data_IF_619677962687
#
_entry.id   IF_619677962687
#
_cell.length_a   1.000
_cell.length_b   1.000
_cell.length_c   1.000
_cell.angle_alpha   90.00
_cell.angle_beta   90.00
_cell.angle_gamma   90.00
#
_symmetry.space_group_name_H-M   'P 1'
#
loop_
_entity.id
_entity.type
_entity.pdbx_description
1 polymer ?
#
# COMPACT_ATOMS: atom_id res chain seq x y z
N UNK A 1 -47.92 15.35 -18.88
CA UNK A 1 -47.95 14.13 -17.87
C UNK A 1 -46.52 14.35 -18.17
N UNK A 2 -45.58 14.71 -17.63
CA UNK A 2 -43.68 14.22 -17.70
C UNK A 2 -43.74 13.39 -16.74
N UNK A 3 -43.55 11.78 -17.67
CA UNK A 3 -42.64 10.75 -16.78
C UNK A 3 -41.48 11.33 -15.87
N UNK A 4 -41.30 11.67 -14.69
CA UNK A 4 -40.12 11.78 -14.03
C UNK A 4 -39.52 9.98 -14.38
N UNK A 5 -38.04 10.16 -14.82
CA UNK A 5 -37.21 8.89 -14.61
C UNK A 5 -37.48 8.44 -13.38
N UNK A 6 -38.31 7.12 -13.44
CA UNK A 6 -37.81 6.51 -11.98
C UNK A 6 -36.51 6.83 -11.57
N UNK A 7 -36.13 7.51 -9.92
CA UNK A 7 -34.44 7.66 -9.24
C UNK A 7 -34.34 6.05 -9.21
N UNK A 8 -33.32 5.66 -9.94
CA UNK A 8 -33.21 4.76 -9.40
C UNK A 8 -32.25 4.44 -8.10
N UNK A 9 -33.62 4.11 -7.55
CA UNK A 9 -33.45 3.43 -6.02
C UNK A 9 -33.03 1.99 -5.57
N UNK A 10 -32.88 1.69 -6.86
CA UNK A 10 -31.98 0.50 -6.46
C UNK A 10 -30.31 0.72 -5.97
N UNK A 11 -29.73 -0.38 -5.51
CA UNK A 11 -28.43 -0.43 -4.90
C UNK A 11 -27.57 -0.77 -5.91
N UNK A 12 -27.53 -1.60 -7.01
CA UNK A 12 -26.48 -1.83 -7.82
C UNK A 12 -26.58 -0.63 -8.70
N UNK A 13 -27.45 0.05 -9.33
CA UNK A 13 -27.48 1.26 -10.14
C UNK A 13 -26.86 2.31 -9.31
N UNK A 14 -27.22 2.46 -7.97
CA UNK A 14 -26.78 3.87 -7.46
C UNK A 14 -25.37 3.16 -7.42
N UNK A 15 -24.68 2.62 -6.63
CA UNK A 15 -23.16 2.00 -7.03
C UNK A 15 -22.71 2.27 -8.31
N UNK A 16 -23.21 1.81 -9.34
CA UNK A 16 -22.61 2.01 -10.78
C UNK A 16 -22.29 3.51 -10.79
N UNK A 17 -23.20 4.19 -10.43
CA UNK A 17 -23.93 5.64 -10.68
C UNK A 17 -22.59 6.63 -9.51
N UNK A 18 -22.53 6.06 -8.52
CA UNK A 18 -21.58 6.48 -7.35
C UNK A 18 -20.04 6.35 -7.67
N UNK A 19 -19.81 4.75 -8.52
CA UNK A 19 -17.84 4.63 -8.41
C UNK A 19 -17.83 5.24 -10.11
N UNK A 20 -19.31 5.69 -10.94
CA UNK A 20 -18.78 6.84 -12.16
C UNK A 20 -18.55 8.09 -11.46
N UNK A 21 -19.40 8.63 -10.77
CA UNK A 21 -19.47 9.86 -10.10
C UNK A 21 -17.99 10.42 -9.66
N UNK A 22 -17.39 9.06 -9.07
CA UNK A 22 -15.48 8.68 -8.57
C UNK A 22 -14.78 9.00 -9.31
N UNK A 23 -15.12 8.22 -10.47
CA UNK A 23 -14.03 8.06 -11.68
C UNK A 23 -13.77 9.63 -12.22
N UNK A 24 -14.68 10.31 -12.52
CA UNK A 24 -14.35 11.86 -12.71
C UNK A 24 -13.30 12.82 -11.87
N UNK A 25 -12.67 12.20 -10.38
CA UNK A 25 -12.12 12.43 -9.63
C UNK A 25 -10.62 12.20 -10.13
N UNK A 26 -9.71 12.75 -9.42
CA UNK A 26 -7.87 12.19 -9.67
C UNK A 26 -7.98 10.77 -8.56
N UNK A 27 -9.17 10.09 -8.77
CA UNK A 27 -9.00 9.05 -7.41
C UNK A 27 -8.44 7.76 -8.08
N UNK A 28 -7.50 7.33 -7.16
CA UNK A 28 -6.93 6.22 -7.88
C UNK A 28 -7.57 4.80 -8.21
N UNK A 29 -7.58 3.78 -9.03
CA UNK A 29 -8.10 2.49 -9.28
C UNK A 29 -8.29 1.57 -8.23
N UNK A 30 -7.52 1.70 -7.15
CA UNK A 30 -7.57 0.74 -6.22
C UNK A 30 -8.71 1.52 -5.26
N UNK A 31 -9.20 2.45 -4.95
CA UNK A 31 -10.52 3.21 -4.24
C UNK A 31 -11.37 2.70 -4.83
N UNK A 32 -11.48 2.55 -6.00
CA UNK A 32 -12.72 2.22 -7.14
C UNK A 32 -12.91 0.98 -6.83
N UNK A 33 -11.93 -0.27 -6.52
CA UNK A 33 -11.64 -1.57 -6.55
C UNK A 33 -11.99 -1.86 -5.41
N UNK A 34 -11.50 -1.44 -4.10
CA UNK A 34 -12.05 -1.63 -3.05
C UNK A 34 -14.12 -1.25 -3.01
N UNK A 35 -14.13 0.15 -3.32
CA UNK A 35 -15.35 0.46 -3.19
C UNK A 35 -16.57 -0.52 -3.74
N UNK A 36 -15.94 -1.03 -5.01
CA UNK A 36 -16.80 -1.98 -5.86
C UNK A 36 -17.30 -3.51 -4.69
N UNK A 37 -16.00 -4.04 -4.54
CA UNK A 37 -16.07 -4.81 -3.60
C UNK A 37 -16.77 -4.50 -2.39
N UNK A 38 -16.47 -3.89 -1.77
CA UNK A 38 -17.12 -3.25 -0.44
C UNK A 38 -18.74 -3.13 -0.86
N UNK A 39 -19.15 -2.70 -1.41
CA UNK A 39 -20.65 -1.62 -1.95
C UNK A 39 -21.18 -3.61 -2.45
N UNK A 40 -21.04 -3.79 -3.56
CA UNK A 40 -21.19 -5.00 -3.30
C UNK A 40 -21.89 -6.83 -2.67
N UNK A 41 -20.75 -6.62 -1.78
CA UNK A 41 -20.61 -7.23 -0.43
C UNK A 41 -21.86 -7.28 0.70
N UNK A 42 -21.94 -5.84 0.47
CA UNK A 42 -22.77 -5.18 1.57
C UNK A 42 -24.01 -5.25 0.99
N UNK A 43 -24.71 -4.67 -0.49
CA UNK A 43 -26.04 -4.44 -0.91
C UNK A 43 -26.22 -6.75 -0.74
N UNK A 44 -25.97 -7.72 -1.35
CA UNK A 44 -25.81 -8.54 -1.26
C UNK A 44 -25.81 -9.13 0.53
N UNK A 45 -25.47 -8.40 1.04
CA UNK A 45 -26.12 -8.50 2.72
C UNK A 45 -27.44 -8.23 3.09
N UNK A 46 -27.37 -6.73 2.58
CA UNK A 46 -28.58 -6.52 2.85
C UNK A 46 -29.81 -7.08 2.54
N UNK A 47 -29.65 -7.31 1.15
CA UNK A 47 -31.25 -7.93 0.38
C UNK A 47 -31.24 -9.62 1.12
N UNK A 48 -30.28 -9.98 1.60
CA UNK A 48 -30.67 -11.52 2.33
C UNK A 48 -31.13 -10.99 3.94
N UNK A 49 -31.08 -10.02 4.51
CA UNK A 49 -31.17 -9.30 5.68
C UNK A 49 -32.95 -8.62 5.77
N UNK A 50 -33.64 -8.64 4.03
CA UNK A 50 -34.78 -8.04 3.75
C UNK A 50 -35.06 -6.30 3.87
N UNK A 51 -33.41 -6.18 2.99
CA UNK A 51 -33.47 -4.78 2.45
C UNK A 51 -33.16 -4.82 1.28
N UNK A 52 -34.39 -4.61 0.21
CA UNK A 52 -34.18 -4.92 -1.17
C UNK A 52 -33.74 -3.52 -1.79
N UNK A 53 -34.27 -1.90 -0.93
CA UNK A 53 -33.73 -0.51 -1.47
C UNK A 53 -33.48 0.44 -0.20
N UNK A 54 -32.84 1.39 -1.33
CA UNK A 54 -31.87 2.52 -0.27
C UNK A 54 -32.97 3.25 0.47
N UNK A 55 -34.24 2.95 0.04
CA UNK A 55 -34.77 4.19 0.97
C UNK A 55 -35.80 2.99 2.27
N UNK A 56 -35.51 1.40 1.77
CA UNK A 56 -35.27 0.82 3.30
C UNK A 56 -34.23 0.93 3.98
N UNK A 57 -33.79 1.00 4.00
CA UNK A 57 -32.57 1.54 4.63
C UNK A 57 -32.23 2.48 5.81
N UNK A 58 -32.33 1.72 7.02
CA UNK A 58 -32.32 2.61 8.17
C UNK A 58 -30.89 2.13 9.16
N UNK A 59 -31.20 3.29 10.20
CA UNK A 59 -29.90 3.23 11.64
C UNK A 59 -29.83 1.88 11.85
N UNK A 60 -30.84 0.87 11.86
CA UNK A 60 -31.22 -0.23 12.37
C UNK A 60 -30.72 -1.34 12.00
N UNK A 61 -30.31 -1.35 10.69
CA UNK A 61 -29.57 -2.06 9.68
C UNK A 61 -28.28 -1.92 9.55
N UNK A 62 -27.75 -0.05 9.56
CA UNK A 62 -26.28 -0.26 10.09
C UNK A 62 -25.92 -0.68 10.32
N UNK A 63 -26.50 -0.46 11.96
CA UNK A 63 -26.43 -0.89 13.53
C UNK A 63 -25.89 -2.58 13.18
N UNK A 64 -26.79 -3.51 12.94
CA UNK A 64 -26.86 -4.78 12.60
C UNK A 64 -25.31 -5.04 11.82
N UNK A 65 -25.16 -3.87 10.27
CA UNK A 65 -24.33 -4.21 9.61
C UNK A 65 -22.50 -4.48 10.64
N UNK A 66 -22.32 -3.07 11.17
CA UNK A 66 -21.86 -2.44 12.33
C UNK A 66 -21.28 -3.85 13.14
N UNK A 67 -21.88 -4.52 13.92
CA UNK A 67 -22.17 -5.40 15.04
C UNK A 67 -21.74 -7.14 14.33
N UNK A 68 -21.78 -7.03 12.85
CA UNK A 68 -21.41 -8.10 12.03
C UNK A 68 -20.10 -7.81 11.45
N UNK A 69 -19.54 -6.78 11.16
CA UNK A 69 -17.71 -6.05 11.09
C UNK A 69 -17.05 -6.70 12.63
N UNK A 70 -17.75 -6.14 13.36
CA UNK A 70 -17.60 -6.43 14.83
C UNK A 70 -17.18 -8.27 14.93
N UNK A 71 -17.87 -8.67 14.96
CA UNK A 71 -18.26 -10.40 15.10
C UNK A 71 -16.77 -10.58 14.15
N UNK A 72 -16.85 -10.35 12.83
CA UNK A 72 -16.06 -10.70 12.07
C UNK A 72 -14.47 -10.48 12.56
N UNK A 73 -14.22 -8.72 13.49
CA UNK A 73 -13.01 -8.52 14.08
C UNK A 73 -12.45 -9.29 15.76
N UNK A 74 -13.78 -9.70 16.11
CA UNK A 74 -13.26 -11.34 17.04
C UNK A 74 -12.83 -12.28 16.74
N UNK A 75 -13.63 -12.71 15.56
CA UNK A 75 -12.80 -13.74 14.69
C UNK A 75 -11.57 -13.96 14.96
N UNK A 76 -10.94 -12.86 14.13
CA UNK A 76 -9.64 -12.58 13.97
C UNK A 76 -9.13 -12.65 15.26
N UNK A 77 -9.59 -12.18 16.21
CA UNK A 77 -8.66 -12.40 17.41
C UNK A 77 -8.29 -13.30 18.35
N UNK A 78 -9.57 -14.45 17.70
CA UNK A 78 -9.09 -16.34 18.19
C UNK A 78 -8.87 -16.92 17.19
N UNK A 79 -8.85 -16.26 16.11
CA UNK A 79 -8.13 -17.50 15.19
C UNK A 79 -7.66 -15.93 14.28
N UNK A 80 -6.10 -15.75 14.33
CA UNK A 80 -5.70 -15.31 13.35
C UNK A 80 -5.96 -15.12 11.51
N UNK A 81 -6.59 -16.19 10.90
CA UNK A 81 -6.65 -17.09 10.07
C UNK A 81 -7.95 -16.33 9.41
N UNK A 82 -8.88 -16.54 10.05
CA UNK A 82 -10.42 -16.07 10.10
C UNK A 82 -10.73 -14.07 10.23
N UNK A 83 -11.40 -14.22 9.75
CA UNK A 83 -12.04 -12.61 10.06
C UNK A 83 -11.31 -11.66 9.14
N UNK A 84 -11.88 -10.77 10.13
CA UNK A 84 -10.98 -9.17 9.34
C UNK A 84 -10.24 -8.15 10.68
N UNK A 85 -9.24 -7.48 10.36
CA UNK A 85 -9.00 -6.64 11.43
C UNK A 85 -10.29 -5.78 11.64
N UNK A 86 -10.07 -4.74 12.85
CA UNK A 86 -11.22 -3.82 13.63
C UNK A 86 -10.65 -2.40 12.64
N UNK A 87 -9.52 -2.38 12.05
CA UNK A 87 -9.12 -1.76 10.60
C UNK A 87 -9.99 -1.67 9.73
N UNK A 88 -9.57 -2.79 9.11
CA UNK A 88 -10.16 -3.21 7.76
C UNK A 88 -11.86 -3.19 8.20
N UNK A 89 -12.30 -3.73 9.01
CA UNK A 89 -13.98 -3.02 9.42
C UNK A 89 -14.36 -1.45 9.63
N UNK A 90 -13.27 -0.79 10.01
CA UNK A 90 -13.77 0.41 10.13
C UNK A 90 -13.59 1.05 8.42
N UNK A 91 -12.92 0.42 7.46
CA UNK A 91 -12.43 1.47 6.36
C UNK A 91 -13.59 0.64 5.56
N UNK A 92 -14.51 -0.85 5.95
CA UNK A 92 -15.56 -1.15 4.93
C UNK A 92 -16.77 -0.16 5.12
N UNK A 93 -16.91 0.24 6.48
CA UNK A 93 -18.12 1.07 7.02
C UNK A 93 -17.57 2.86 6.88
N UNK A 94 -16.35 3.12 6.81
CA UNK A 94 -16.41 4.21 5.79
C UNK A 94 -16.56 4.51 4.70
N UNK A 95 -16.29 3.46 3.74
CA UNK A 95 -16.52 3.57 2.47
C UNK A 95 -18.26 3.35 1.94
N UNK A 96 -18.94 2.53 2.68
CA UNK A 96 -20.81 2.40 3.00
C UNK A 96 -20.92 4.25 3.38
N UNK A 97 -20.67 4.51 3.96
CA UNK A 97 -20.69 5.94 4.58
C UNK A 97 -20.30 7.17 3.69
N UNK A 98 -19.62 6.73 3.13
CA UNK A 98 -18.96 7.61 1.84
C UNK A 98 -20.01 7.61 1.00
N UNK A 99 -20.01 6.64 0.21
CA UNK A 99 -21.26 6.18 -0.39
C UNK A 99 -22.63 6.88 -0.27
N UNK A 100 -23.50 6.17 1.02
CA UNK A 100 -24.52 6.79 1.64
C UNK A 100 -24.14 8.47 1.83
N UNK A 101 -23.38 9.14 1.86
CA UNK A 101 -23.01 10.55 1.97
C UNK A 101 -23.68 11.00 0.73
N UNK A 102 -23.03 10.18 -0.33
CA UNK A 102 -22.88 11.14 -1.74
C UNK A 102 -24.32 10.20 -2.50
N UNK A 103 -25.37 9.37 -1.90
CA UNK A 103 -26.31 8.77 -1.94
C UNK A 103 -27.48 9.91 -1.25
N UNK A 104 -27.22 11.25 -0.42
CA UNK A 104 -27.81 12.30 -0.03
C UNK A 104 -27.83 13.43 -0.86
N UNK A 105 -26.41 13.44 -1.08
CA UNK A 105 -26.34 14.22 -2.08
C UNK A 105 -26.56 14.48 -3.78
N UNK A 106 -26.92 13.42 -4.14
CA UNK A 106 -27.95 13.03 -5.18
C UNK A 106 -28.92 13.22 -5.16
N UNK A 107 -29.81 13.18 -3.73
CA UNK A 107 -31.09 13.14 -3.59
C UNK A 107 -31.82 11.71 -3.95
N UNK A 108 -31.17 10.69 -3.19
CA UNK A 108 -31.93 9.49 -3.32
C UNK A 108 -32.23 9.22 -2.25
N UNK A 109 -31.45 9.36 -0.80
CA UNK A 109 -31.90 9.39 0.17
C UNK A 109 -32.14 10.23 1.04
N UNK A 110 -33.14 10.81 1.85
CA UNK A 110 -32.86 11.97 2.51
C UNK A 110 -32.17 12.22 3.63
N UNK A 111 -31.96 11.07 3.93
CA UNK A 111 -29.91 10.83 5.40
C UNK A 111 -29.68 9.73 5.04
N UNK A 112 -28.40 10.03 5.88
CA UNK A 112 -27.62 8.98 6.08
C UNK A 112 -27.67 8.19 7.34
N UNK A 113 -28.22 7.08 6.94
CA UNK A 113 -28.09 5.99 8.42
C UNK A 113 -26.83 5.72 9.08
N UNK A 114 -25.98 5.47 8.45
CA UNK A 114 -24.44 5.18 8.95
C UNK A 114 -24.01 6.16 9.85
N UNK A 115 -24.56 7.27 9.48
CA UNK A 115 -24.09 8.52 10.65
C UNK A 115 -24.62 8.34 12.00
N UNK A 116 -26.11 7.37 12.45
CA UNK A 116 -26.28 7.49 13.39
C UNK A 116 -25.06 7.41 14.86
N UNK A 117 -25.69 8.11 15.85
CA UNK A 117 -24.93 7.30 16.67
C UNK A 117 -24.56 5.91 17.25
N UNK A 118 -25.81 4.98 17.21
CA UNK A 118 -26.52 3.80 17.32
C UNK A 118 -25.62 3.24 16.59
N UNK A 119 -25.37 3.36 15.43
CA UNK A 119 -25.06 2.27 14.50
C UNK A 119 -22.97 2.40 14.51
N UNK A 120 -22.52 3.67 14.89
CA UNK A 120 -20.57 4.03 15.08
C UNK A 120 -20.50 3.39 16.33
N UNK A 121 -21.44 3.31 17.39
CA UNK A 121 -21.20 2.58 18.86
C UNK A 121 -21.05 1.15 18.45
N UNK A 122 -21.66 0.39 17.52
CA UNK A 122 -20.81 -1.22 17.06
C UNK A 122 -19.83 -1.14 16.50
N UNK A 123 -19.24 -0.51 16.42
CA UNK A 123 -17.95 -0.79 15.67
C UNK A 123 -16.96 -1.11 16.48
N UNK A 124 -16.32 -2.17 16.12
CA UNK A 124 -15.15 -2.78 16.55
C UNK A 124 -13.94 -1.16 17.03
N UNK A 125 -13.91 -1.75 18.24
CA UNK A 125 -12.98 -0.60 18.72
C UNK A 125 -11.50 -0.90 18.52
N UNK A 126 -10.74 -0.16 17.73
CA UNK A 126 -9.30 -0.36 17.37
C UNK A 126 -8.59 0.29 18.82
N UNK A 127 -8.24 -0.97 19.27
CA UNK A 127 -7.17 -0.90 20.55
C UNK A 127 -6.39 0.08 20.60
N UNK A 128 -5.91 0.47 19.47
CA UNK A 128 -5.18 1.58 19.03
C UNK A 128 -3.75 1.52 19.58
N UNK A 129 -3.53 -0.06 19.56
CA UNK A 129 -1.68 -0.23 20.20
C UNK A 129 -0.93 0.21 18.95
N UNK A 130 -0.55 1.29 19.02
CA UNK A 130 0.31 1.91 18.49
C UNK A 130 1.92 0.79 18.40
N UNK A 131 1.93 -0.25 19.43
CA UNK A 131 3.03 -0.49 19.57
C UNK A 131 3.22 -1.64 18.74
N UNK A 132 2.43 -1.86 17.94
CA UNK A 132 2.67 -2.80 16.56
C UNK A 132 2.72 -2.72 15.40
N UNK A 133 2.95 -1.35 15.55
CA UNK A 133 3.57 -0.66 14.25
C UNK A 133 5.04 -0.89 14.18
N UNK A 134 5.82 -1.59 13.31
CA UNK A 134 6.62 -2.29 12.68
C UNK A 134 7.66 -1.06 12.35
N UNK A 135 9.19 -0.50 13.00
CA UNK A 135 10.27 0.15 12.37
C UNK A 135 11.45 -0.83 12.01
N UNK A 136 12.23 -0.33 11.07
CA UNK A 136 13.13 -0.99 11.01
C UNK A 136 14.68 -0.62 12.57
N UNK A 137 14.27 -1.39 13.23
CA UNK A 137 15.62 -1.39 14.74
C UNK A 137 17.17 -1.06 13.70
N UNK A 138 17.85 -0.29 14.11
CA UNK A 138 19.34 0.02 13.57
C UNK A 138 19.87 -1.23 12.99
N UNK A 139 19.98 -2.25 14.09
CA UNK A 139 20.42 -3.40 13.63
C UNK A 139 20.18 -4.32 12.68
N UNK A 140 18.55 -4.49 12.35
CA UNK A 140 17.92 -4.88 11.72
C UNK A 140 18.32 -4.72 10.10
N UNK A 141 18.11 -3.21 9.87
CA UNK A 141 18.46 -2.80 9.51
C UNK A 141 19.91 -2.95 8.36
N UNK A 142 20.75 -2.86 9.54
CA UNK A 142 22.23 -3.11 9.23
C UNK A 142 22.56 -4.68 8.67
N UNK A 143 21.82 -5.44 9.37
CA UNK A 143 21.82 -6.91 9.04
C UNK A 143 21.53 -6.70 7.57
N UNK A 144 20.22 -6.59 7.50
CA UNK A 144 19.52 -6.78 5.59
C UNK A 144 20.47 -5.57 4.69
N UNK A 145 21.33 -4.93 4.93
CA UNK A 145 21.91 -4.28 4.25
C UNK A 145 23.14 -5.03 4.21
N UNK A 146 23.78 -5.33 5.03
CA UNK A 146 25.22 -6.55 5.02
C UNK A 146 24.80 -7.35 4.35
N UNK A 147 23.56 -8.10 4.38
CA UNK A 147 23.40 -9.22 3.53
C UNK A 147 23.01 -9.39 2.20
N UNK A 148 22.63 -8.20 1.80
CA UNK A 148 22.19 -7.88 0.34
C UNK A 148 23.36 -7.34 -0.43
N UNK A 149 24.00 -6.48 0.46
CA UNK A 149 25.41 -6.02 0.05
C UNK A 149 26.46 -7.35 -0.23
N UNK A 150 26.76 -8.33 0.88
CA UNK A 150 27.28 -9.67 0.53
C UNK A 150 27.45 -10.45 -0.75
N UNK A 151 25.34 -10.85 -0.52
CA UNK A 151 25.14 -11.10 -1.83
C UNK A 151 25.44 -10.57 -3.15
N UNK A 152 25.25 -9.36 -3.50
CA UNK A 152 25.35 -8.71 -4.67
C UNK A 152 27.27 -8.77 -4.92
N UNK A 153 27.80 -8.64 -4.04
CA UNK A 153 29.52 -8.96 -4.13
C UNK A 153 29.31 -10.01 -4.37
N UNK A 154 28.94 -11.15 -3.90
CA UNK A 154 29.14 -12.15 -4.46
C UNK A 154 28.89 -13.01 -5.66
N UNK A 155 27.40 -11.99 -6.47
CA UNK A 155 27.02 -12.64 -7.08
C UNK A 155 27.78 -11.91 -8.51
N UNK A 156 28.12 -11.18 -8.15
CA UNK A 156 28.91 -10.29 -9.01
C UNK A 156 30.29 -10.45 -9.33
N UNK A 157 31.16 -11.45 -8.31
CA UNK A 157 32.79 -11.88 -8.87
C UNK A 157 32.12 -13.47 -9.38
N UNK A 158 31.30 -14.18 -9.19
CA UNK A 158 30.91 -15.33 -10.11
C UNK A 158 30.01 -15.38 -11.12
N UNK A 159 29.30 -14.50 -11.53
CA UNK A 159 28.21 -14.16 -12.70
C UNK A 159 28.33 -12.85 -13.19
N UNK A 160 29.31 -11.99 -12.86
CA UNK A 160 29.87 -10.27 -13.71
C UNK A 160 28.93 -9.96 -13.99
N UNK A 161 27.87 -9.43 -14.73
CA UNK A 161 27.04 -8.68 -15.40
C UNK A 161 25.52 -9.52 -15.19
N UNK A 162 25.49 -11.09 -15.51
CA UNK A 162 24.33 -11.11 -15.18
C UNK A 162 24.00 -11.72 -13.83
N UNK A 163 24.58 -10.71 -12.58
CA UNK A 163 24.02 -10.54 -11.49
C UNK A 163 23.19 -10.01 -11.41
N UNK A 164 21.99 -9.68 -12.08
CA UNK A 164 21.20 -8.69 -12.18
C UNK A 164 19.81 -8.61 -10.95
N UNK A 165 19.77 -9.53 -10.90
CA UNK A 165 18.64 -9.70 -9.69
C UNK A 165 19.11 -9.62 -8.13
N UNK A 166 20.55 -9.81 -8.00
CA UNK A 166 20.98 -9.78 -6.74
C UNK A 166 21.19 -8.59 -6.39
N UNK A 167 21.96 -7.32 -7.49
CA UNK A 167 22.79 -6.28 -7.84
C UNK A 167 21.05 -5.43 -7.53
N UNK A 168 20.04 -5.62 -8.53
CA UNK A 168 18.81 -5.06 -8.62
C UNK A 168 18.05 -5.23 -6.85
N UNK A 169 18.10 -6.28 -6.02
CA UNK A 169 17.71 -5.94 -4.76
C UNK A 169 18.61 -5.37 -4.03
N UNK A 170 19.44 -5.46 -3.76
CA UNK A 170 20.81 -4.55 -3.07
C UNK A 170 20.72 -3.31 -3.48
N UNK A 171 19.61 -2.99 -4.71
CA UNK A 171 19.79 -0.97 -4.79
C UNK A 171 18.12 -0.83 -4.34
N UNK A 172 17.31 -1.63 -4.39
CA UNK A 172 16.05 -1.71 -3.55
C UNK A 172 16.11 -1.60 -2.30
N UNK A 173 16.76 -2.53 -1.97
CA UNK A 173 16.91 -2.07 -0.36
C UNK A 173 17.51 -0.97 0.24
N UNK A 174 18.23 -0.37 -0.39
CA UNK A 174 18.76 1.39 -0.04
C UNK A 174 18.08 1.98 -0.30
N UNK A 175 17.06 2.16 -1.47
CA UNK A 175 16.07 3.29 -1.75
C UNK A 175 15.14 3.10 -0.83
N UNK A 176 14.79 1.59 -0.45
CA UNK A 176 13.61 1.90 0.82
C UNK A 176 14.72 2.35 2.03
N UNK A 177 15.37 2.18 2.14
CA UNK A 177 15.86 2.25 3.76
C UNK A 177 16.35 3.71 3.98
N UNK A 178 16.41 4.20 3.05
CA UNK A 178 17.18 5.58 3.00
C UNK A 178 16.24 6.80 1.95
N UNK A 179 15.49 6.77 1.09
CA UNK A 179 14.81 7.74 0.62
C UNK A 179 13.91 7.98 1.13
N UNK A 180 12.83 7.45 1.57
CA UNK A 180 11.91 7.46 2.45
C UNK A 180 10.86 7.61 1.52
N UNK A 181 10.90 6.91 0.26
CA UNK A 181 9.75 6.62 -0.85
C UNK A 181 9.18 5.67 0.12
N UNK A 182 7.79 5.44 -0.56
CA UNK A 182 6.54 4.24 0.03
C UNK A 182 6.95 3.51 -1.15
N UNK A 183 6.52 2.38 -0.94
CA UNK A 183 6.45 1.11 -2.12
C UNK A 183 5.87 1.71 -3.47
N UNK A 184 4.57 1.92 -3.38
CA UNK A 184 3.83 2.29 -3.82
C UNK A 184 4.51 3.60 -5.13
N UNK A 185 5.15 4.45 -4.64
CA UNK A 185 5.91 5.53 -5.46
C UNK A 185 6.92 5.15 -6.47
N UNK A 186 7.48 3.79 -6.07
CA UNK A 186 8.53 3.67 -6.63
C UNK A 186 8.17 2.35 -7.96
N UNK A 187 6.98 1.34 -7.43
CA UNK A 187 7.03 -0.14 -7.50
C UNK A 187 5.62 -0.13 -8.85
N UNK A 188 5.23 -0.44 -9.49
CA UNK A 188 4.01 -0.27 -10.31
C UNK A 188 3.04 -1.08 -9.93
N UNK A 189 1.82 -0.31 -10.25
CA UNK A 189 0.33 -0.03 -9.59
C UNK A 189 -0.39 -0.93 -10.92
N UNK A 190 -0.86 -2.07 -11.12
CA UNK A 190 -1.66 -2.89 -12.05
C UNK A 190 -2.81 -2.13 -12.79
N UNK A 191 -3.46 -1.49 -11.22
CA UNK A 191 -4.60 -0.52 -11.53
C UNK A 191 -4.56 0.82 -11.63
N UNK A 192 -3.16 1.32 -11.85
CA UNK A 192 -3.27 2.71 -12.21
C UNK A 192 -2.29 2.87 -13.08
N UNK A 193 -2.66 3.05 -14.34
CA UNK A 193 -1.77 3.39 -15.50
C UNK A 193 -0.88 4.64 -15.43
N UNK A 194 -0.93 5.47 -14.80
CA UNK A 194 -0.32 6.60 -14.37
C UNK A 194 1.14 6.06 -13.21
N UNK A 195 0.53 4.90 -12.99
CA UNK A 195 2.08 4.15 -11.47
C UNK A 195 2.92 3.18 -12.27
N UNK A 196 3.60 3.15 -13.27
CA UNK A 196 4.60 2.41 -13.54
C UNK A 196 5.67 1.86 -13.00
N UNK A 197 5.94 2.68 -11.86
CA UNK A 197 6.83 2.36 -10.95
C UNK A 197 7.99 3.07 -11.77
N UNK A 198 9.50 3.21 -10.83
CA UNK A 198 10.14 4.40 -11.24
C UNK A 198 11.40 3.79 -12.76
N UNK A 199 11.08 4.64 -13.29
CA UNK A 199 11.99 4.53 -14.71
C UNK A 199 13.35 5.21 -14.56
N UNK A 200 14.24 5.37 -15.56
CA UNK A 200 16.06 5.66 -15.03
C UNK A 200 15.79 6.98 -15.58
N UNK A 201 14.52 7.77 -16.18
CA UNK A 201 14.39 9.17 -16.46
C UNK A 201 13.72 9.93 -15.34
N UNK A 202 13.54 9.38 -14.29
CA UNK A 202 12.75 9.58 -13.15
C UNK A 202 14.43 9.85 -11.80
N UNK A 203 15.73 9.42 -11.88
CA UNK A 203 16.51 8.83 -11.23
C UNK A 203 17.84 10.08 -11.92
N UNK A 204 17.82 11.22 -10.59
CA UNK A 204 19.19 11.99 -11.14
C UNK A 204 20.01 11.36 -9.87
N UNK A 205 21.11 10.54 -9.93
CA UNK A 205 22.17 10.02 -9.95
C UNK A 205 23.22 11.35 -9.76
N UNK A 206 23.39 12.33 -9.88
CA UNK A 206 24.29 13.70 -9.65
C UNK A 206 23.55 14.11 -8.72
N UNK A 207 22.84 14.60 -8.88
CA UNK A 207 21.84 16.26 -8.06
C UNK A 207 21.73 15.39 -6.95
N UNK A 208 21.21 14.07 -7.32
CA UNK A 208 21.04 12.86 -5.65
C UNK A 208 19.42 13.19 -5.28
N UNK A 209 18.75 12.73 -6.57
CA UNK A 209 17.18 12.64 -6.28
C UNK A 209 16.59 12.06 -7.07
N UNK A 210 14.85 11.08 -6.79
CA UNK A 210 14.10 10.79 -7.47
C UNK A 210 13.25 11.19 -7.55
N UNK A 211 12.47 11.01 -8.98
CA UNK A 211 11.06 12.25 -9.59
C UNK A 211 10.27 11.29 -8.95
N UNK A 212 9.18 11.10 -8.15
CA UNK A 212 7.90 10.24 -7.69
C UNK A 212 6.73 11.03 -8.32
N UNK A 213 5.67 10.21 -8.49
CA UNK A 213 4.21 10.05 -8.00
C UNK A 213 3.54 10.25 -6.24
N UNK A 214 3.71 11.66 -6.01
CA UNK A 214 3.64 11.41 -4.88
C UNK A 214 1.91 11.07 -3.97
N UNK A 215 1.09 11.08 -3.40
CA UNK A 215 0.15 10.83 -3.05
C UNK A 215 -1.33 11.59 -3.20
N UNK A 216 -0.62 12.94 -3.79
CA UNK A 216 -1.50 13.81 -3.80
C UNK A 216 -1.67 13.83 -5.65
N UNK A 217 -1.14 12.50 -6.61
CA UNK A 217 -1.17 12.52 -7.70
C UNK A 217 -0.04 13.71 -8.41
N UNK A 218 0.94 14.34 -7.32
CA UNK A 218 1.51 15.29 -7.95
C UNK A 218 3.14 14.87 -8.06
N UNK A 219 3.73 14.96 -9.03
CA UNK A 219 5.58 14.58 -9.40
C UNK A 219 6.14 15.80 -8.13
N UNK A 220 7.22 14.46 -7.34
CA UNK A 220 8.00 15.43 -5.84
C UNK A 220 9.40 14.63 -5.94
N UNK A 221 9.76 15.45 -5.52
CA UNK A 221 11.59 14.79 -5.75
C UNK A 221 11.77 14.51 -4.16
N UNK A 222 12.29 13.28 -4.31
CA UNK A 222 12.76 11.95 -3.35
C UNK A 222 14.02 12.58 -3.07
N UNK A 223 14.72 12.14 -1.71
CA UNK A 223 16.16 12.79 -1.66
C UNK A 223 16.54 11.25 -2.23
N UNK A 224 17.47 11.50 -2.75
CA UNK A 224 18.86 9.92 -2.75
C UNK A 224 20.38 10.41 -1.93
N UNK A 225 20.34 9.57 -1.03
CA UNK A 225 22.00 10.08 -0.06
C UNK A 225 23.00 8.93 -0.95
N UNK A 226 23.82 9.92 -1.08
CA UNK A 226 25.08 9.16 -1.62
C UNK A 226 25.31 7.41 -1.36
N UNK A 227 24.57 6.66 -0.24
CA UNK A 227 24.78 5.27 -0.01
C UNK A 227 24.25 4.58 -0.63
N UNK A 228 23.01 5.17 -1.36
CA UNK A 228 21.76 4.68 -1.94
C UNK A 228 22.20 4.64 -3.22
N UNK A 229 23.06 5.66 -3.39
CA UNK A 229 23.42 6.63 -4.99
C UNK A 229 24.33 5.34 -5.77
N UNK A 230 25.64 5.27 -4.74
CA UNK A 230 26.23 3.57 -5.80
C UNK A 230 25.59 2.43 -5.99
N UNK A 231 24.69 2.08 -5.01
CA UNK A 231 24.58 1.17 -5.37
C UNK A 231 23.08 0.71 -6.89
N UNK A 232 22.54 2.33 -7.31
CA UNK A 232 22.10 2.45 -8.00
C UNK A 232 22.50 2.96 -9.04
N UNK A 233 24.19 3.45 -9.27
CA UNK A 233 25.06 3.09 -10.31
C UNK A 233 25.30 1.91 -10.41
N UNK A 234 26.03 0.87 -9.56
CA UNK A 234 26.25 -0.12 -9.77
C UNK A 234 25.07 -1.42 -10.58
N UNK A 235 24.02 -1.21 -9.98
CA UNK A 235 22.55 -1.64 -10.33
C UNK A 235 22.25 -0.94 -12.15
N UNK A 236 22.82 0.14 -12.24
CA UNK A 236 22.62 0.55 -13.59
C UNK A 236 23.56 -0.20 -14.57
N UNK A 237 24.85 0.15 -13.91
CA UNK A 237 25.92 -0.99 -14.76
C UNK A 237 25.57 -2.08 -14.93
N UNK A 238 25.34 -2.96 -14.15
CA UNK A 238 25.01 -4.75 -14.33
C UNK A 238 23.43 -4.52 -15.06
N UNK A 239 22.67 -4.11 -15.14
CA UNK A 239 21.52 -3.97 -15.97
C UNK A 239 21.67 -3.61 -17.51
N UNK A 240 22.15 -2.21 -17.64
CA UNK A 240 22.68 -2.38 -18.92
C UNK A 240 21.27 -1.56 -19.99
N UNK A 241 20.28 -0.62 -19.34
CA UNK A 241 19.37 -0.45 -19.77
C UNK A 241 19.79 0.49 -21.10
N UNK A 242 18.90 0.00 -21.85
CA UNK A 242 19.07 0.80 -23.31
C UNK A 242 19.26 2.34 -23.43
N UNK A 243 17.96 3.16 -22.82
CA UNK A 243 17.91 3.96 -22.53
C UNK A 243 17.27 4.31 -21.17
N UNK A 244 16.91 5.51 -20.91
CA UNK A 244 16.29 6.01 -19.67
C UNK A 244 14.83 6.00 -19.88
N UNK A 245 13.94 5.26 -20.05
CA UNK A 245 13.16 4.66 -19.95
C UNK A 245 12.52 3.25 -19.63
N UNK A 246 13.84 2.85 -19.26
CA UNK A 246 14.09 1.48 -19.04
C UNK A 246 13.86 1.32 -17.02
N UNK A 247 12.90 0.22 -16.98
CA UNK A 247 12.59 0.50 -15.18
C UNK A 247 13.90 0.44 -14.51
N UNK A 248 13.66 0.83 -13.65
CA UNK A 248 14.98 0.64 -12.40
C UNK A 248 14.73 -0.65 -11.28
N UNK A 249 13.70 -1.17 -11.21
CA UNK A 249 13.40 -2.22 -10.66
C UNK A 249 12.57 -3.04 -11.88
N UNK A 250 12.89 -3.91 -12.79
CA UNK A 250 12.14 -4.44 -13.35
C UNK A 250 11.65 -6.01 -12.72
N UNK A 251 10.74 -6.33 -13.34
CA UNK A 251 10.76 -7.85 -13.08
C UNK A 251 11.40 -8.90 -13.37
N UNK A 252 11.73 -9.74 -12.84
CA UNK A 252 11.82 -11.25 -13.29
C UNK A 252 10.91 -12.49 -12.91
N UNK A 253 10.10 -12.31 -13.01
CA UNK A 253 8.46 -12.98 -13.27
C UNK A 253 8.69 -13.42 -14.88
N UNK A 254 9.19 -14.42 -14.72
CA UNK A 254 9.09 -15.32 -16.46
C UNK A 254 7.88 -15.06 -16.74
N UNK A 255 6.36 -15.95 -16.75
CA UNK A 255 5.36 -15.87 -16.98
C UNK A 255 4.87 -14.01 -17.71
N UNK A 256 5.33 -12.87 -16.69
CA UNK A 256 5.21 -12.03 -17.16
C UNK A 256 5.75 -11.39 -18.38
N UNK A 257 7.17 -11.60 -18.69
CA UNK A 257 7.82 -11.34 -19.48
C UNK A 257 7.42 -12.07 -20.74
N UNK A 258 7.15 -13.27 -20.59
CA UNK A 258 7.08 -13.79 -22.07
C UNK A 258 5.71 -13.23 -22.40
N UNK A 259 4.35 -13.34 -21.49
CA UNK A 259 2.86 -12.52 -21.85
C UNK A 259 3.48 -11.09 -22.13
N UNK A 260 4.35 -10.25 -21.96
CA UNK A 260 4.76 -9.04 -22.21
C UNK A 260 5.23 -9.30 -23.82
N UNK A 261 6.22 -9.83 -24.19
CA UNK A 261 6.37 -10.41 -25.39
C UNK A 261 5.84 -10.49 -26.32
N UNK A 262 4.70 -11.41 -26.12
CA UNK A 262 3.67 -11.88 -27.07
C UNK A 262 3.00 -10.72 -27.52
N UNK A 263 2.33 -10.00 -26.36
CA UNK A 263 1.36 -9.08 -26.53
C UNK A 263 2.32 -7.21 -27.10
N UNK A 264 3.18 -7.40 -26.97
CA UNK A 264 4.28 -6.02 -27.91
C UNK A 264 4.66 -7.10 -29.50
N UNK A 265 4.80 -7.89 -29.29
CA UNK A 265 5.61 -8.39 -30.51
C UNK A 265 4.40 -8.42 -31.51
N UNK A 266 3.02 -8.92 -30.85
CA UNK A 266 1.86 -8.82 -31.58
C UNK A 266 1.50 -7.07 -32.34
N UNK A 267 0.80 -6.62 -31.29
CA UNK A 267 1.20 -5.08 -31.36
C UNK A 267 1.91 -4.61 -32.55
N UNK A 268 3.28 -4.78 -32.30
CA UNK A 268 4.27 -4.36 -33.44
C UNK A 268 4.09 -5.19 -34.73
N UNK A 269 3.09 -6.03 -35.39
CA UNK A 269 2.62 -6.68 -36.19
C UNK A 269 3.19 -8.10 -36.85
N UNK A 270 4.42 -8.51 -35.80
CA UNK A 270 4.36 -10.03 -35.54
C UNK A 270 3.50 -11.61 -35.65
N UNK A 271 3.52 -12.33 -36.41
CA UNK A 271 2.81 -13.40 -35.74
C UNK A 271 2.84 -13.86 -34.86
N UNK A 272 1.98 -14.96 -34.83
CA UNK A 272 1.99 -15.79 -33.60
C UNK A 272 2.79 -17.01 -33.74
N UNK A 273 2.94 -17.25 -34.98
CA UNK A 273 4.19 -18.31 -35.01
C UNK A 273 5.58 -17.92 -35.13
N UNK A 274 6.16 -16.51 -35.71
CA UNK A 274 7.26 -15.88 -35.73
C UNK A 274 7.55 -15.27 -33.96
N UNK A 275 6.26 -15.25 -33.29
CA UNK A 275 6.70 -14.72 -31.86
C UNK A 275 7.23 -16.07 -31.40
N UNK A 276 6.49 -16.84 -31.33
CA UNK A 276 6.49 -18.58 -30.65
C UNK A 276 7.98 -18.92 -31.05
N UNK A 277 8.49 -18.51 -32.28
CA UNK A 277 9.76 -18.42 -32.71
C UNK A 277 10.95 -18.00 -32.08
N UNK A 278 10.51 -17.09 -31.81
CA UNK A 278 11.40 -16.23 -31.28
C UNK A 278 11.65 -16.98 -29.71
N UNK A 279 10.75 -16.94 -29.04
CA UNK A 279 10.58 -17.34 -27.57
C UNK A 279 10.96 -18.83 -27.22
N UNK A 280 11.31 -19.41 -28.40
CA UNK A 280 11.83 -20.81 -28.17
C UNK A 280 13.21 -21.29 -28.28
N UNK A 281 13.39 -19.80 -29.36
CA UNK A 281 14.97 -20.29 -29.90
C UNK A 281 16.07 -19.08 -28.63
N UNK A 282 15.30 -17.91 -28.32
CA UNK A 282 15.93 -17.23 -27.34
C UNK A 282 15.73 -17.14 -25.68
N UNK A 283 16.23 -16.46 -25.09
CA UNK A 283 15.68 -16.00 -23.54
C UNK A 283 14.97 -15.05 -23.57
N UNK A 284 14.17 -14.81 -23.33
CA UNK A 284 12.80 -13.55 -22.91
C UNK A 284 13.43 -12.38 -23.09
N UNK A 285 14.15 -12.54 -21.73
CA UNK A 285 15.05 -11.24 -21.47
C UNK A 285 16.23 -10.64 -22.65
N UNK A 286 16.16 -11.20 -23.72
CA UNK A 286 17.38 -11.35 -24.56
C UNK A 286 16.00 -10.95 -25.71
N UNK A 287 15.30 -11.48 -26.23
CA UNK A 287 13.97 -11.09 -27.32
C UNK A 287 13.23 -9.90 -26.66
N UNK A 288 13.10 -9.39 -25.54
CA UNK A 288 13.05 -8.26 -24.79
C UNK A 288 13.40 -7.10 -25.50
N UNK A 289 15.24 -7.08 -25.09
CA UNK A 289 16.46 -6.32 -25.41
C UNK A 289 16.49 -6.45 -26.88
N UNK A 290 16.31 -7.08 -27.33
CA UNK A 290 16.47 -7.53 -28.83
C UNK A 290 15.74 -6.38 -29.47
N UNK A 291 14.25 -6.68 -28.95
CA UNK A 291 13.02 -5.99 -29.83
C UNK A 291 12.92 -4.29 -29.02
N UNK A 292 13.62 -4.21 -27.90
CA UNK A 292 13.73 -2.61 -27.31
C UNK A 292 12.39 -2.68 -26.65
N UNK A 293 11.95 -3.72 -26.27
CA UNK A 293 11.10 -3.78 -24.96
C UNK A 293 11.06 -3.91 -24.04
N UNK A 294 10.90 -2.37 -22.98
CA UNK A 294 11.29 -2.49 -21.76
C UNK A 294 10.00 -3.04 -21.02
N UNK A 295 11.04 -4.11 -20.40
CA UNK A 295 10.20 -5.27 -19.05
C UNK A 295 9.84 -4.06 -18.25
N UNK A 296 8.52 -5.04 -17.39
CA UNK A 296 7.69 -4.13 -16.55
C UNK A 296 8.24 -3.56 -15.53
N UNK A 297 8.28 -3.08 -14.69
CA UNK A 297 8.38 -3.39 -12.97
C UNK A 297 8.01 -3.74 -12.00
N UNK A 298 8.64 -3.97 -10.90
CA UNK A 298 8.65 -4.47 -10.27
C UNK A 298 6.54 -4.56 -9.47
N UNK A 299 5.95 -5.04 -8.62
CA UNK A 299 4.67 -4.61 -8.42
C UNK A 299 4.95 -4.13 -6.82
N UNK A 300 4.03 -3.41 -5.98
CA UNK A 300 4.14 -3.45 -4.84
C UNK A 300 4.18 -5.09 -3.87
N UNK A 301 3.15 -5.89 -4.33
CA UNK A 301 3.40 -7.66 -4.19
C UNK A 301 4.64 -7.99 -4.26
N UNK A 302 5.46 -8.01 -5.32
CA UNK A 302 7.12 -8.08 -5.77
C UNK A 302 7.46 -7.70 -4.64
N UNK A 303 8.00 -6.35 -4.33
CA UNK A 303 8.66 -5.93 -3.70
C UNK A 303 8.36 -6.23 -1.96
N UNK A 304 7.70 -6.56 -1.83
CA UNK A 304 7.11 -7.53 -0.46
C UNK A 304 7.36 -8.87 -0.24
N UNK A 305 7.04 -9.66 -1.52
CA UNK A 305 8.13 -11.11 -1.47
C UNK A 305 9.19 -10.98 -1.01
N UNK A 306 10.33 -10.26 -2.22
CA UNK A 306 11.04 -9.95 -2.22
C UNK A 306 12.28 -9.55 -0.87
N UNK A 307 11.60 -8.41 0.36
CA UNK A 307 11.91 -8.08 1.25
C UNK A 307 11.48 -9.53 2.23
N UNK A 308 10.37 -9.91 2.20
CA UNK A 308 10.46 -11.04 2.95
C UNK A 308 11.37 -12.23 2.82
N UNK A 309 11.97 -12.66 1.30
CA UNK A 309 12.71 -13.90 1.39
C UNK A 309 13.98 -13.19 1.69
N UNK A 310 14.79 -11.86 1.50
CA UNK A 310 15.65 -11.61 2.08
C UNK A 310 16.20 -11.36 3.36
N UNK A 311 14.97 -11.11 4.28
CA UNK A 311 14.80 -11.38 5.92
C UNK A 311 14.93 -12.70 6.07
N UNK A 312 13.87 -13.78 5.64
CA UNK A 312 13.90 -14.99 5.91
C UNK A 312 15.62 -15.74 5.66
N UNK A 313 16.20 -15.28 4.69
CA UNK A 313 17.59 -15.71 3.98
C UNK A 313 18.52 -14.83 5.00
N UNK A 314 18.39 -13.79 5.34
CA UNK A 314 19.16 -13.12 6.38
C UNK A 314 19.11 -13.58 8.05
N UNK A 315 18.52 -14.28 8.08
CA UNK A 315 17.99 -14.80 9.56
C UNK A 315 16.86 -13.47 10.39
N UNK A 316 16.54 -12.77 9.86
CA UNK A 316 15.82 -11.53 10.60
C UNK A 316 14.34 -11.54 11.28
N UNK A 317 14.37 -12.14 12.49
CA UNK A 317 13.35 -12.06 12.89
C UNK A 317 12.89 -10.46 13.85
N UNK A 318 11.81 -9.29 12.61
CA UNK A 318 12.02 -8.37 13.79
C UNK A 318 10.70 -8.12 14.86
N UNK A 319 11.07 -7.26 15.68
CA UNK A 319 10.05 -7.15 16.69
C UNK A 319 8.83 -6.64 16.07
N UNK A 320 7.42 -7.55 16.46
CA UNK A 320 5.89 -6.89 16.01
C UNK A 320 5.19 -8.27 15.83
N UNK A 321 4.29 -7.66 14.68
CA UNK A 321 3.30 -8.87 14.48
C UNK A 321 3.73 -9.39 12.86
N UNK A 322 5.12 -8.85 12.15
CA UNK A 322 5.15 -9.17 11.19
C UNK A 322 6.78 -10.29 11.24
N UNK A 323 6.57 -11.37 11.11
CA UNK A 323 7.94 -12.13 10.61
C UNK A 323 8.58 -11.90 9.56
N UNK A 324 8.53 -10.48 9.13
CA UNK A 324 9.96 -9.82 8.24
C UNK A 324 10.00 -8.24 8.38
N UNK A 325 10.81 -7.56 7.96
CA UNK A 325 10.94 -6.76 8.02
C UNK A 325 9.70 -5.75 7.02
N UNK A 326 8.67 -4.84 6.97
CA UNK A 326 7.90 -4.06 6.05
C UNK A 326 9.01 -2.88 5.64
N UNK A 327 8.01 -2.73 4.12
CA UNK A 327 8.63 -1.58 3.52
C UNK A 327 8.08 0.01 4.14
N UNK A 328 7.10 -0.18 4.93
CA UNK A 328 6.27 1.03 5.65
C UNK A 328 7.39 1.52 6.35
N UNK A 329 7.65 -0.31 7.58
CA UNK A 329 8.73 0.39 8.69
C UNK A 329 10.25 0.46 8.60
N UNK A 330 11.06 1.00 7.13
CA UNK A 330 11.82 1.62 6.45
C UNK A 330 11.75 3.02 6.85
N UNK A 331 10.76 2.88 6.24
CA UNK A 331 9.93 4.63 6.34
C UNK A 331 9.85 5.07 7.41
N UNK A 332 9.11 4.36 8.27
CA UNK A 332 9.09 5.12 9.61
C UNK A 332 10.53 4.70 10.89
N UNK A 333 11.34 4.04 10.52
CA UNK A 333 12.55 4.19 11.32
C UNK A 333 13.39 5.76 10.68
N UNK A 334 13.18 5.74 9.44
CA UNK A 334 14.00 6.63 9.07
C UNK A 334 13.88 8.09 9.53
N UNK A 335 12.32 8.19 9.43
CA UNK A 335 11.47 9.28 9.56
C UNK A 335 12.05 9.66 11.71
N UNK A 336 12.17 8.46 12.69
CA UNK A 336 12.00 8.84 13.91
C UNK A 336 13.64 8.88 14.06
N UNK A 337 14.33 8.14 13.29
CA UNK A 337 16.17 8.61 13.35
C UNK A 337 16.41 9.81 13.17
N UNK A 338 15.93 10.71 12.10
CA UNK A 338 15.72 12.02 11.52
C UNK A 338 15.00 13.23 12.57
N UNK A 339 14.21 12.68 13.07
CA UNK A 339 13.36 13.17 14.08
C UNK A 339 14.54 13.53 15.11
N UNK A 340 14.15 12.29 15.71
CA UNK A 340 15.63 12.57 17.04
C UNK A 340 17.00 13.24 17.17
N UNK A 341 17.51 13.10 15.60
CA UNK A 341 19.03 13.51 15.39
C UNK A 341 19.00 14.87 15.04
N UNK A 342 18.15 15.60 14.10
CA UNK A 342 18.43 16.46 13.11
C UNK A 342 16.88 17.31 13.15
N UNK A 343 15.83 16.84 14.24
CA UNK A 343 14.30 17.48 14.52
C UNK A 343 13.57 17.49 13.02
N UNK A 344 12.17 17.73 13.92
CA UNK A 344 10.65 17.72 13.20
C UNK A 344 10.74 17.85 11.78
N UNK A 345 11.57 18.76 11.34
CA UNK A 345 11.58 19.54 10.15
C UNK A 345 12.57 19.02 8.60
N UNK A 346 13.57 17.73 9.85
CA UNK A 346 14.41 16.70 8.85
C UNK A 346 13.66 16.26 8.44
N UNK A 347 12.91 15.48 9.04
CA UNK A 347 11.87 14.06 8.98
C UNK A 347 10.54 14.72 8.19
N UNK A 348 10.07 15.52 8.15
CA UNK A 348 9.16 16.40 7.11
C UNK A 348 9.89 16.05 6.12
N UNK A 349 10.84 16.63 5.75
CA UNK A 349 11.58 17.13 4.24
C UNK A 349 11.94 15.79 3.62
N UNK A 350 12.56 14.82 4.58
CA UNK A 350 13.11 13.38 4.20
C UNK A 350 11.76 12.56 3.54
N UNK A 351 10.75 12.57 4.28
CA UNK A 351 9.32 11.96 4.08
C UNK A 351 8.53 12.11 3.15
N UNK A 352 8.73 14.05 2.12
CA UNK A 352 7.85 14.10 1.29
C UNK A 352 6.15 14.01 1.61
N UNK A 353 5.90 14.49 3.07
CA UNK A 353 4.81 14.44 4.33
C UNK A 353 3.95 15.98 3.36
N UNK A 354 3.26 16.14 2.45
CA UNK A 354 2.38 16.92 1.87
C UNK A 354 0.99 17.48 2.94
N UNK A 355 1.23 17.45 3.95
CA UNK A 355 0.80 18.41 5.11
C UNK A 355 1.48 18.49 6.61
N UNK A 356 1.76 19.71 7.13
CA UNK A 356 2.52 20.21 8.41
C UNK A 356 0.77 19.05 9.50
N UNK A 357 1.04 18.38 9.91
CA UNK A 357 0.53 18.11 10.85
C UNK A 357 1.48 17.16 11.85
N UNK A 358 2.72 18.10 12.23
CA UNK A 358 3.44 17.52 13.38
C UNK A 358 3.06 17.53 14.96
N UNK A 359 1.61 16.63 15.20
CA UNK A 359 1.41 16.90 16.81
C UNK A 359 0.76 15.23 16.79
N UNK A 360 0.44 13.96 15.90
CA UNK A 360 0.15 13.08 16.21
C UNK A 360 0.91 12.11 17.04
N UNK A 361 2.44 12.03 16.95
CA UNK A 361 3.56 11.18 17.17
C UNK A 361 3.93 11.61 18.40
N UNK A 362 3.16 12.88 19.24
CA UNK A 362 3.87 12.90 20.11
C UNK A 362 3.41 12.73 21.50
N UNK A 363 2.32 12.01 21.50
CA UNK A 363 1.69 11.30 23.11
C UNK A 363 2.22 10.68 23.80
N UNK A 364 2.23 9.34 22.86
CA UNK A 364 2.94 7.59 23.16
C UNK A 364 4.15 7.84 24.20
N UNK A 365 5.20 8.81 24.45
CA UNK A 365 6.34 8.79 24.92
C UNK A 365 6.61 9.41 26.46
N UNK A 366 5.44 10.83 26.66
CA UNK A 366 5.76 11.36 27.57
C UNK A 366 5.21 10.87 29.25
N UNK A 367 4.73 9.46 29.57
CA UNK A 367 4.25 8.82 30.78
C UNK A 367 5.72 7.89 30.99
N UNK A 368 6.65 8.05 30.89
CA UNK A 368 7.65 7.05 31.58
C UNK A 368 8.74 7.51 32.25
N UNK A 369 8.76 9.23 31.79
CA UNK A 369 9.52 9.90 32.69
C UNK A 369 9.24 10.42 33.88
N UNK A 370 8.91 10.03 35.02
CA UNK A 370 8.85 10.55 36.51
C UNK A 370 9.02 9.78 37.00
N UNK A 371 10.19 9.52 37.48
CA UNK A 371 11.29 8.85 38.57
C UNK A 371 11.95 9.80 39.01
N UNK A 372 12.50 11.30 39.85
CA UNK A 372 13.67 11.90 39.92
C UNK A 372 15.02 11.26 40.84
N UNK A 373 15.87 12.34 40.47
CA UNK A 373 15.90 13.30 41.97
C UNK A 373 16.41 14.33 41.38
N UNK A 374 16.32 15.90 41.78
CA UNK A 374 16.35 15.77 43.63
C UNK A 374 17.64 16.79 43.78
N UNK A 375 17.53 18.07 44.02
CA UNK A 375 18.15 19.05 44.15
C UNK A 375 19.37 19.55 43.01
N UNK A 376 19.70 20.77 42.73
CA UNK A 376 20.27 21.65 43.32
C UNK A 376 19.46 23.42 43.16
N UNK A 377 19.50 24.12 44.10
CA UNK A 377 19.43 25.34 44.52
C UNK A 377 20.22 26.08 44.10
N UNK A 378 20.27 27.66 43.47
CA UNK A 378 21.10 28.53 43.86
C UNK A 378 21.14 29.99 42.88
N UNK A 379 20.31 31.04 43.18
CA UNK A 379 20.10 32.61 43.43
C UNK A 379 19.81 32.94 41.70
N UNK A 380 18.74 33.88 41.71
CA UNK A 380 18.47 35.13 41.82
C UNK A 380 19.00 36.73 40.85
N UNK A 381 18.10 36.97 39.87
CA UNK A 381 17.80 38.18 40.40
C UNK A 381 16.29 38.61 39.77
N UNK A 382 16.04 39.57 40.59
CA UNK A 382 15.02 41.00 40.05
C UNK A 382 14.05 41.05 38.53
N UNK A 383 13.05 41.71 38.50
CA UNK A 383 12.46 43.46 38.34
C UNK A 383 11.13 42.96 37.43
N UNK A 384 10.24 43.46 37.24
CA UNK A 384 9.32 44.17 36.83
C UNK A 384 9.42 44.73 35.27
N UNK A 385 8.58 44.67 34.57
CA UNK A 385 6.92 45.57 35.19
C UNK A 385 5.67 44.96 34.52
N UNK A 386 4.32 45.39 34.67
CA UNK A 386 2.95 45.74 34.00
C UNK A 386 2.85 45.47 32.69
N UNK A 387 1.39 45.45 32.05
CA UNK A 387 1.39 45.74 31.10
C UNK A 387 0.32 46.72 30.92
N UNK A 388 -0.50 47.21 29.55
CA UNK A 388 -1.77 47.43 29.58
C UNK A 388 -2.42 46.80 28.28
N UNK A 389 -3.56 45.82 28.09
CA UNK A 389 -4.95 46.73 27.76
C UNK A 389 -5.37 46.31 26.49
N UNK A 390 -6.64 45.91 26.40
CA UNK A 390 -7.39 45.95 25.68
C UNK A 390 -8.18 47.35 25.08
N UNK A 391 -9.38 47.25 24.14
CA UNK A 391 -10.31 48.16 24.16
C UNK A 391 -11.69 47.41 23.65
N UNK A 392 -12.51 46.93 23.82
CA UNK A 392 -13.74 46.65 23.66
C UNK A 392 -14.24 47.76 22.20
N UNK A 393 -15.06 46.77 21.53
CA UNK A 393 -16.69 47.79 20.72
C UNK A 393 -17.29 46.50 20.20
N UNK A 394 -18.50 46.59 20.85
CA UNK A 394 -19.69 45.75 20.53
C UNK A 394 -20.55 46.04 18.76
N UNK A 395 -20.59 45.52 18.14
CA UNK A 395 -21.31 45.12 16.59
C UNK A 395 -22.30 44.54 16.78
N UNK A 396 -23.48 44.31 16.59
CA UNK A 396 -24.94 43.63 16.00
C UNK A 396 -25.15 43.16 15.14
N UNK A 397 -24.77 42.46 14.14
CA UNK A 397 -25.61 41.69 12.82
C UNK A 397 -26.25 40.22 13.15
N UNK A 398 -27.66 40.53 12.85
CA UNK A 398 -28.29 39.01 13.02
C UNK A 398 -28.56 38.74 11.49
N UNK A 399 -27.87 37.10 10.91
CA UNK A 399 -28.22 36.54 10.31
C UNK A 399 -27.96 35.22 10.40
N UNK A 400 -28.99 34.57 9.66
CA UNK A 400 -29.39 32.99 10.37
C UNK A 400 -28.34 32.25 9.59
N UNK A 401 -27.92 31.07 10.14
CA UNK A 401 -27.05 30.48 9.31
C UNK A 401 -27.70 29.11 8.69
N UNK A 402 -28.01 29.68 7.34
CA UNK A 402 -28.13 28.29 6.52
C UNK A 402 -26.39 27.13 6.78
N UNK A 403 -26.74 26.26 7.51
CA UNK A 403 -25.68 25.37 7.26
C UNK A 403 -24.91 24.65 6.24
N UNK A 404 -24.14 25.55 5.18
CA UNK A 404 -23.34 24.24 4.15
C UNK A 404 -22.55 23.67 4.68
N UNK A 405 -23.04 22.61 4.84
CA UNK A 405 -21.76 21.11 5.03
C UNK A 405 -20.83 21.73 3.59
N UNK A 406 -19.80 22.01 3.49
CA UNK A 406 -18.97 22.04 2.45
C UNK A 406 -17.75 20.77 2.67
N UNK A 407 -17.21 20.29 1.04
CA UNK A 407 -16.19 19.15 0.96
C UNK A 407 -15.50 18.96 1.95
N UNK A 408 -15.26 19.68 3.19
CA UNK A 408 -14.23 18.96 4.35
C UNK A 408 -14.63 17.48 5.03
N UNK A 409 -16.17 16.73 5.37
CA UNK A 409 -16.54 15.60 5.41
C UNK A 409 -15.83 14.70 4.33
N UNK A 410 -15.83 14.85 2.71
CA UNK A 410 -15.16 13.49 2.34
C UNK A 410 -13.66 13.86 2.40
N UNK A 411 -12.97 14.96 2.21
CA UNK A 411 -11.84 14.95 2.40
C UNK A 411 -11.32 14.40 3.88
N UNK A 412 -11.71 14.24 5.03
CA UNK A 412 -11.65 13.45 5.97
C UNK A 412 -11.77 12.06 6.02
N UNK A 413 -13.08 11.61 5.18
CA UNK A 413 -12.56 10.06 4.85
C UNK A 413 -11.97 9.63 3.84
N UNK A 414 -11.55 10.51 2.86
CA UNK A 414 -10.20 9.64 2.00
C UNK A 414 -9.04 10.20 2.57
N UNK A 415 -8.47 10.92 3.82
CA UNK A 415 -7.60 10.62 4.64
C UNK A 415 -7.44 9.68 5.61
N UNK A 416 -8.75 8.89 6.05
CA UNK A 416 -8.86 8.01 6.96
C UNK A 416 -8.43 6.39 6.64
N UNK A 417 -8.67 6.40 5.13
CA UNK A 417 -8.52 5.29 4.05
C UNK A 417 -7.27 5.12 3.58
N UNK A 418 -6.67 6.07 3.71
CA UNK A 418 -5.37 6.20 3.39
C UNK A 418 -4.28 6.58 4.24
N UNK A 419 -4.67 6.27 5.22
CA UNK A 419 -3.73 6.25 6.74
C UNK A 419 -3.79 5.16 6.86
N UNK A 420 -4.47 3.98 6.79
CA UNK A 420 -4.64 2.55 6.81
C UNK A 420 -4.39 2.03 5.59
N UNK A 421 -3.34 1.99 4.96
CA UNK A 421 -2.78 1.07 3.59
C UNK A 421 -3.12 -0.37 4.06
N UNK A 422 -4.00 -1.16 3.21
CA UNK A 422 -4.76 -1.96 3.88
C UNK A 422 -3.58 -3.75 3.77
N UNK A 423 -3.64 -4.34 5.33
CA UNK A 423 -3.59 -5.28 5.72
C UNK A 423 -4.05 -6.27 4.44
N UNK A 424 -3.58 -6.55 3.33
CA UNK A 424 -3.92 -7.38 1.84
C UNK A 424 -3.84 -8.63 2.92
N UNK A 425 -4.56 -8.89 3.83
CA UNK A 425 -5.08 -10.70 4.04
C UNK A 425 -6.45 -10.95 3.68
N UNK A 426 -7.19 -10.01 3.29
CA UNK A 426 -8.61 -9.83 2.83
C UNK A 426 -8.60 -10.75 1.15
N UNK A 427 -7.44 -11.27 0.78
CA UNK A 427 -7.31 -12.05 -0.50
C UNK A 427 -7.59 -13.63 -0.13
N UNK A 428 -7.56 -13.79 0.91
CA UNK A 428 -7.31 -15.63 1.60
C UNK A 428 -9.00 -16.10 1.55
N UNK A 429 -9.55 -15.68 1.17
CA UNK A 429 -11.51 -15.98 1.14
C UNK A 429 -11.55 -16.75 -0.42
N UNK A 430 -10.79 -17.91 -0.61
CA UNK A 430 -11.30 -18.82 -1.40
C UNK A 430 -10.69 -19.71 -1.49
N UNK A 431 -11.15 -20.95 -1.21
CA UNK A 431 -10.84 -22.76 -1.06
C UNK A 431 -10.83 -23.16 0.30
N UNK A 432 -11.96 -23.21 0.89
CA UNK A 432 -13.17 -24.30 1.53
C UNK A 432 -13.61 -25.41 0.33
N UNK A 433 -13.08 -26.47 -0.15
CA UNK A 433 -13.58 -27.62 -0.89
C UNK A 433 -12.27 -28.32 -0.71
N UNK A 434 -12.80 -29.84 -0.14
CA UNK A 434 -11.71 -30.69 0.59
C UNK A 434 -11.16 -30.92 -0.51
N UNK A 435 -9.80 -31.03 -0.22
CA UNK A 435 -8.43 -31.86 -0.52
C UNK A 435 -8.51 -33.34 -0.47
N UNK A 436 -9.53 -34.22 -2.09
CA UNK A 436 -9.31 -34.97 -2.74
C UNK A 436 -9.61 -34.73 -4.30
N UNK A 437 -8.19 -34.63 -4.50
CA UNK A 437 -7.90 -34.69 -6.22
C UNK A 437 -6.34 -35.12 -6.22
N UNK A 438 -5.33 -34.64 -5.76
CA UNK A 438 -4.21 -34.33 -5.96
C UNK A 438 -3.51 -35.63 -4.84
N UNK A 439 -3.71 -36.91 -5.07
CA UNK A 439 -3.11 -37.87 -4.76
C UNK A 439 -3.33 -39.29 -5.43
N UNK A 440 -3.80 -39.06 -6.81
CA UNK A 440 -3.80 -39.79 -7.59
C UNK A 440 -2.77 -40.08 -8.87
N UNK A 441 -2.03 -38.76 -8.50
CA UNK A 441 -0.47 -38.38 -9.95
C UNK A 441 0.68 -38.97 -8.96
N UNK A 442 0.52 -39.32 -7.41
CA UNK A 442 1.94 -39.71 -7.32
C UNK A 442 2.31 -41.27 -6.48
N UNK A 443 1.31 -42.01 -7.35
CA UNK A 443 1.12 -43.22 -6.71
C UNK A 443 1.68 -44.31 -7.76
N UNK A 444 2.90 -43.67 -8.57
CA UNK A 444 3.53 -44.42 -9.29
C UNK A 444 5.26 -44.30 -8.73
N UNK A 445 5.74 -44.82 -7.80
CA UNK A 445 7.53 -45.15 -7.27
C UNK A 445 7.59 -46.23 -8.51
N UNK A 446 8.84 -46.36 -8.60
CA UNK A 446 9.81 -47.13 -9.55
C UNK A 446 10.06 -48.80 -8.93
N UNK A 447 9.23 -49.58 -10.29
CA UNK A 447 9.54 -50.82 -10.12
C UNK A 447 11.25 -51.33 -11.07
N UNK A 448 11.87 -51.47 -10.07
CA UNK A 448 13.26 -52.02 -10.35
C UNK A 448 12.81 -53.40 -10.97
N UNK A 449 13.98 -53.82 -11.30
CA UNK A 449 14.41 -55.71 -11.77
C UNK A 449 13.54 -56.63 -12.83
N UNK A 450 13.91 -56.34 -13.91
CA UNK A 450 14.64 -58.12 -14.37
C UNK A 450 15.49 -57.92 -15.77
N UNK A 451 16.73 -58.09 -15.29
CA UNK A 451 17.51 -58.30 -16.41
C UNK A 451 17.54 -59.55 -17.15
N UNK A 452 16.70 -58.85 -18.47
CA UNK A 452 16.82 -60.63 -19.70
C UNK A 452 18.43 -60.23 -20.72
N UNK A 453 19.71 -61.34 -20.02
CA UNK A 453 20.61 -61.80 -21.09
C UNK A 453 20.39 -62.14 -22.54
N UNK A 454 20.95 -61.08 -23.84
CA UNK A 454 20.69 -62.02 -24.76
C UNK A 454 22.27 -62.39 -25.37
N UNK A 455 22.71 -63.49 -24.88
CA UNK A 455 23.53 -64.51 -25.99
C UNK A 455 23.09 -64.64 -27.17
N UNK A 456 23.53 -64.72 -28.57
CA UNK A 456 23.26 -64.97 -29.55
C UNK A 456 23.19 -66.55 -29.82
N UNK A 457 23.14 -67.07 -31.38
CA UNK A 457 23.92 -66.74 -32.10
C UNK A 457 23.21 -66.17 -33.00
#
# INVERSE_FOLDING_TARGET
MNSDPERDIDFDSAVEAFLDAKQKGNDSGNYRALAENVLSRWSEWLQRHGVDDLEDLDSQSMRRYAQRLRRRARARESDPETGITPASARTYYATISGFLTWCVEDERISTNPALARRAKTELPQDSGERTTQQFWSAEDRTRLLRFVDKRAHDAVDEKGYDATIEVRDRALMRVLAFSGCRTAEIARDTRDDRRQGLLWNDVDLEGGSLRVLGKTQEWQDAQLPRQTRSALERHRTVQRPLNNEWPVFPTAHAPTLYQQAREELSERGFDDEEVETLLDESDVEEVLREHEIPPQNLTKRSVRRILRELCDKAGIDPEGAADYLQAHGARRGLGDTLYRERGPGAAQRALIISRPTVHAVVSATRSIASVGPGQLSVRSDTRTHRPPQRPTSTSTLVTSPRTLVTSSTMNKLASLLEYMELDDNSANEQWSQPRRTIERIYAMGPRTLASKTITGP
#
